data_IF_921952303072
#
_entry.id   IF_921952303072
#
_cell.length_a   1.000
_cell.length_b   1.000
_cell.length_c   1.000
_cell.angle_alpha   90.00
_cell.angle_beta   90.00
_cell.angle_gamma   90.00
#
_symmetry.space_group_name_H-M   'P 1'
#
loop_
_entity.id
_entity.type
_entity.pdbx_description
1 polymer ?
2 polymer ?
3 polymer ?
4 water ?
#
loop_
_entity_poly.entity_id
_entity_poly.type
_entity_poly.pdbx_seq_one_letter_code
_entity_poly.pdbx_strand_id
2 'polydeoxyribonucleotide' '(DG)(DA)(DG)(DC)(DT)(DG)(DT)(DC)(DA)(DT)(DA)(DA)(DA)(DG)(DT)(DT)(DG)(DT)(DC)(DA)(DC)(DG)(DG)' ?
3 'polydeoxyribonucleotide' '(DC)(DC)(DC)(DG)(DT)(DG)(DA)(DC)(DA)(DA)(DC)(DT)(DT)(DT)(DA)(DT)(DG)(DA)(DC)(DA)(DG)(DC)(DT)' ?
#
# COMPACT_ATOMS: atom_id res chain seq x y z
N UNK A 4 28.18 -29.72 0.71
CA UNK A 4 28.00 -30.72 -0.37
C UNK A 4 26.99 -31.77 0.07
N UNK A 5 25.71 -31.52 -0.22
CA UNK A 5 24.64 -32.44 0.16
C UNK A 5 24.28 -33.43 -0.93
N UNK A 6 23.16 -33.18 -1.63
CA UNK A 6 22.70 -34.09 -2.68
C UNK A 6 21.98 -33.41 -3.86
N UNK A 7 20.76 -32.94 -3.61
CA UNK A 7 19.97 -32.28 -4.66
C UNK A 7 20.55 -30.95 -5.14
N UNK A 8 19.90 -30.40 -6.16
CA UNK A 8 20.31 -29.15 -6.78
C UNK A 8 19.63 -27.92 -6.18
N UNK A 9 20.34 -26.79 -6.22
CA UNK A 9 19.80 -25.54 -5.72
C UNK A 9 19.37 -24.73 -6.95
N UNK A 10 18.09 -24.37 -6.98
CA UNK A 10 17.49 -23.63 -8.09
C UNK A 10 16.86 -22.33 -7.58
N UNK A 11 17.30 -21.20 -8.12
CA UNK A 11 16.76 -19.91 -7.70
C UNK A 11 16.94 -18.86 -8.79
N UNK A 12 15.85 -18.12 -9.06
CA UNK A 12 15.84 -17.06 -10.06
C UNK A 12 16.74 -17.35 -11.27
N UNK A 13 16.71 -18.60 -11.75
CA UNK A 13 17.51 -18.97 -12.90
C UNK A 13 18.95 -19.35 -12.59
N UNK A 14 19.36 -19.16 -11.35
CA UNK A 14 20.71 -19.51 -10.93
C UNK A 14 20.67 -20.90 -10.30
N UNK A 15 21.69 -21.71 -10.58
CA UNK A 15 21.71 -23.05 -10.01
C UNK A 15 23.08 -23.62 -9.67
N UNK A 16 23.11 -24.29 -8.51
CA UNK A 16 24.30 -24.93 -8.01
C UNK A 16 23.99 -26.40 -7.84
N UNK A 17 24.75 -27.24 -8.54
CA UNK A 17 24.61 -28.69 -8.52
C UNK A 17 25.84 -29.27 -7.84
N UNK A 18 25.69 -29.71 -6.58
CA UNK A 18 26.78 -30.29 -5.80
C UNK A 18 27.39 -31.47 -6.57
N UNK A 19 26.49 -32.34 -7.03
CA UNK A 19 26.84 -33.53 -7.81
C UNK A 19 27.92 -33.23 -8.85
N UNK A 20 27.65 -32.29 -9.75
CA UNK A 20 28.63 -31.94 -10.78
C UNK A 20 29.60 -30.92 -10.25
N UNK A 21 29.19 -30.23 -9.18
CA UNK A 21 30.01 -29.20 -8.57
C UNK A 21 30.04 -28.06 -9.58
N UNK A 22 28.86 -27.75 -10.12
CA UNK A 22 28.77 -26.71 -11.13
C UNK A 22 27.72 -25.62 -10.87
N UNK A 23 27.97 -24.45 -11.42
CA UNK A 23 27.05 -23.31 -11.28
C UNK A 23 26.62 -22.87 -12.67
N UNK A 24 25.31 -22.81 -12.88
CA UNK A 24 24.81 -22.38 -14.18
C UNK A 24 23.71 -21.31 -14.12
N UNK A 25 23.85 -20.29 -14.96
CA UNK A 25 22.85 -19.24 -15.07
C UNK A 25 21.99 -19.70 -16.24
N UNK A 26 20.78 -20.17 -15.94
CA UNK A 26 19.94 -20.67 -17.01
C UNK A 26 20.61 -21.98 -17.41
N UNK A 27 21.34 -21.97 -18.52
CA UNK A 27 22.04 -23.17 -18.93
C UNK A 27 23.53 -22.88 -19.09
N UNK A 28 23.88 -21.61 -19.27
CA UNK A 28 25.29 -21.25 -19.42
C UNK A 28 26.06 -21.55 -18.15
N UNK A 29 27.19 -22.26 -18.27
CA UNK A 29 27.97 -22.56 -17.08
C UNK A 29 28.60 -21.26 -16.60
N UNK A 30 28.93 -21.20 -15.31
CA UNK A 30 29.56 -20.02 -14.74
C UNK A 30 30.85 -20.48 -14.11
N UNK A 31 31.96 -19.87 -14.50
CA UNK A 31 33.24 -20.22 -13.93
C UNK A 31 33.56 -19.34 -12.71
N UNK A 32 34.31 -19.91 -11.77
CA UNK A 32 34.73 -19.22 -10.56
C UNK A 32 35.54 -20.22 -9.73
N UNK A 33 36.55 -19.70 -9.03
CA UNK A 33 37.41 -20.53 -8.19
C UNK A 33 36.68 -21.40 -7.17
N UNK A 34 37.44 -22.21 -6.41
CA UNK A 34 36.86 -23.09 -5.39
C UNK A 34 36.12 -22.39 -4.24
N UNK A 35 36.71 -21.31 -3.72
CA UNK A 35 36.07 -20.57 -2.61
C UNK A 35 34.73 -19.92 -3.01
N UNK A 36 34.80 -19.04 -4.00
CA UNK A 36 33.62 -18.34 -4.48
C UNK A 36 32.50 -19.34 -4.63
N UNK A 37 32.84 -20.58 -4.98
CA UNK A 37 31.85 -21.63 -5.15
C UNK A 37 31.34 -22.10 -3.79
N UNK A 38 32.26 -22.26 -2.84
CA UNK A 38 31.93 -22.69 -1.49
C UNK A 38 31.04 -21.65 -0.82
N UNK A 39 31.42 -20.38 -1.01
CA UNK A 39 30.66 -19.26 -0.48
C UNK A 39 29.26 -19.38 -1.08
N UNK A 40 29.20 -19.36 -2.40
CA UNK A 40 27.91 -19.45 -3.06
C UNK A 40 27.14 -20.66 -2.57
N UNK A 41 27.84 -21.76 -2.28
CA UNK A 41 27.14 -22.93 -1.81
C UNK A 41 26.58 -22.66 -0.43
N UNK A 42 27.29 -21.86 0.38
CA UNK A 42 26.75 -21.55 1.70
C UNK A 42 25.56 -20.58 1.56
N UNK A 43 25.81 -19.45 0.89
CA UNK A 43 24.76 -18.45 0.64
C UNK A 43 23.46 -19.09 0.17
N UNK A 44 23.53 -19.91 -0.87
CA UNK A 44 22.33 -20.55 -1.40
C UNK A 44 21.61 -21.54 -0.49
N UNK A 45 22.30 -22.09 0.50
CA UNK A 45 21.61 -23.00 1.41
C UNK A 45 21.13 -22.19 2.59
N UNK A 46 21.66 -20.97 2.72
CA UNK A 46 21.27 -20.07 3.81
C UNK A 46 20.93 -18.70 3.26
N UNK A 47 19.85 -18.63 2.48
CA UNK A 47 19.40 -17.38 1.86
C UNK A 47 18.52 -16.52 2.79
N UNK A 48 18.27 -15.29 2.37
CA UNK A 48 17.41 -14.38 3.12
C UNK A 48 17.81 -14.38 4.59
N UNK A 49 19.11 -14.37 4.83
CA UNK A 49 19.65 -14.41 6.18
C UNK A 49 21.01 -13.76 6.13
N UNK A 50 21.17 -12.62 6.78
CA UNK A 50 22.45 -11.90 6.77
C UNK A 50 23.53 -12.55 7.65
N UNK A 51 24.75 -12.54 7.15
CA UNK A 51 25.86 -13.12 7.88
C UNK A 51 26.96 -12.09 7.92
N UNK A 52 27.73 -12.10 9.01
CA UNK A 52 28.84 -11.18 9.15
C UNK A 52 30.06 -11.81 8.51
N UNK A 53 31.01 -10.97 8.11
CA UNK A 53 32.24 -11.48 7.52
C UNK A 53 32.80 -12.61 8.40
N UNK A 54 32.87 -12.34 9.69
CA UNK A 54 33.38 -13.32 10.62
C UNK A 54 32.67 -14.66 10.53
N UNK A 55 31.35 -14.65 10.51
CA UNK A 55 30.63 -15.93 10.43
C UNK A 55 30.91 -16.68 9.13
N UNK A 56 31.04 -15.92 8.04
CA UNK A 56 31.32 -16.51 6.74
C UNK A 56 32.65 -17.25 6.83
N UNK A 57 33.60 -16.64 7.54
CA UNK A 57 34.91 -17.26 7.73
C UNK A 57 34.72 -18.62 8.40
N UNK A 58 34.04 -18.62 9.53
CA UNK A 58 33.78 -19.86 10.26
C UNK A 58 33.05 -20.89 9.42
N UNK A 59 32.00 -20.46 8.70
CA UNK A 59 31.22 -21.40 7.90
C UNK A 59 31.88 -21.84 6.60
N UNK A 60 32.46 -20.90 5.86
CA UNK A 60 33.09 -21.22 4.58
C UNK A 60 34.52 -21.74 4.78
N UNK A 61 35.35 -20.94 5.43
CA UNK A 61 36.75 -21.30 5.68
C UNK A 61 36.88 -22.33 6.81
N UNK A 62 35.78 -22.58 7.52
CA UNK A 62 35.79 -23.54 8.62
C UNK A 62 36.45 -22.99 9.87
N UNK A 63 36.88 -21.73 9.84
CA UNK A 63 37.53 -21.11 11.00
C UNK A 63 38.02 -19.68 10.69
N UNK A 64 37.80 -18.79 11.64
CA UNK A 64 38.17 -17.37 11.55
C UNK A 64 39.62 -17.08 11.94
N UNK A 65 40.37 -18.15 12.22
CA UNK A 65 41.75 -18.02 12.66
C UNK A 65 42.88 -17.62 11.70
N UNK A 66 42.80 -17.98 10.42
CA UNK A 66 43.90 -17.63 9.52
C UNK A 66 43.69 -16.47 8.57
N UNK A 67 42.44 -16.10 8.32
CA UNK A 67 42.13 -15.01 7.41
C UNK A 67 41.58 -13.79 8.13
N UNK A 68 41.71 -12.63 7.48
CA UNK A 68 41.25 -11.33 8.00
C UNK A 68 39.89 -10.90 7.43
N UNK A 69 38.92 -10.71 8.33
CA UNK A 69 37.55 -10.29 7.97
C UNK A 69 37.30 -9.68 6.59
N UNK A 70 38.03 -8.62 6.26
CA UNK A 70 37.84 -7.95 4.98
C UNK A 70 38.19 -8.79 3.75
N UNK A 71 38.72 -9.98 3.98
CA UNK A 71 39.08 -10.86 2.87
C UNK A 71 37.78 -11.33 2.27
N UNK A 72 36.72 -11.30 3.09
CA UNK A 72 35.41 -11.72 2.62
C UNK A 72 34.90 -10.75 1.56
N UNK A 73 35.14 -9.46 1.75
CA UNK A 73 34.68 -8.46 0.79
C UNK A 73 35.23 -8.86 -0.57
N UNK A 74 36.54 -9.06 -0.61
CA UNK A 74 37.23 -9.43 -1.84
C UNK A 74 36.55 -10.62 -2.52
N UNK A 75 36.30 -11.67 -1.76
CA UNK A 75 35.66 -12.83 -2.32
C UNK A 75 34.24 -12.54 -2.78
N UNK A 76 33.48 -11.79 -1.97
CA UNK A 76 32.10 -11.41 -2.34
C UNK A 76 32.19 -10.72 -3.70
N UNK A 77 33.23 -9.92 -3.89
CA UNK A 77 33.40 -9.23 -5.15
C UNK A 77 33.65 -10.19 -6.31
N UNK A 78 34.59 -11.11 -6.12
CA UNK A 78 34.92 -12.10 -7.16
C UNK A 78 33.71 -12.99 -7.48
N UNK A 79 32.89 -13.27 -6.47
CA UNK A 79 31.71 -14.08 -6.68
C UNK A 79 30.79 -13.26 -7.60
N UNK A 80 30.75 -11.96 -7.34
CA UNK A 80 29.94 -11.02 -8.10
C UNK A 80 30.35 -10.96 -9.55
N UNK A 81 31.63 -10.72 -9.78
CA UNK A 81 32.10 -10.67 -11.15
C UNK A 81 31.72 -11.97 -11.85
N UNK A 82 31.64 -13.06 -11.09
CA UNK A 82 31.30 -14.37 -11.65
C UNK A 82 29.82 -14.59 -11.86
N UNK A 83 29.00 -13.75 -11.25
CA UNK A 83 27.56 -13.90 -11.39
C UNK A 83 26.94 -12.85 -12.31
N UNK A 84 27.77 -11.97 -12.88
CA UNK A 84 27.29 -10.91 -13.77
C UNK A 84 26.64 -11.45 -15.04
N UNK A 85 27.34 -12.31 -15.82
CA UNK A 85 26.82 -12.88 -17.05
C UNK A 85 25.31 -13.16 -17.08
N UNK A 86 24.79 -13.81 -16.05
CA UNK A 86 23.36 -14.06 -16.05
C UNK A 86 22.64 -12.98 -15.28
N UNK A 87 23.40 -11.98 -14.83
CA UNK A 87 22.82 -10.88 -14.06
C UNK A 87 22.56 -11.20 -12.60
N UNK A 88 22.96 -12.39 -12.16
CA UNK A 88 22.71 -12.80 -10.78
C UNK A 88 23.62 -12.18 -9.71
N UNK A 89 24.50 -11.26 -10.11
CA UNK A 89 25.36 -10.62 -9.13
C UNK A 89 24.49 -9.78 -8.21
N UNK A 90 23.21 -9.66 -8.58
CA UNK A 90 22.23 -8.92 -7.79
C UNK A 90 21.86 -9.61 -6.50
N UNK A 91 22.07 -10.91 -6.44
CA UNK A 91 21.66 -11.63 -5.25
C UNK A 91 22.66 -11.58 -4.09
N UNK A 92 23.86 -11.10 -4.36
CA UNK A 92 24.88 -10.95 -3.32
C UNK A 92 24.74 -9.53 -2.81
N UNK A 93 23.92 -9.40 -1.76
CA UNK A 93 23.57 -8.12 -1.14
C UNK A 93 24.27 -7.67 0.15
N UNK A 94 24.80 -6.47 0.09
CA UNK A 94 25.48 -5.85 1.21
C UNK A 94 24.51 -5.23 2.23
N UNK A 95 24.65 -5.65 3.49
CA UNK A 95 23.84 -5.12 4.58
C UNK A 95 24.78 -4.31 5.43
N UNK A 96 25.04 -3.07 5.00
CA UNK A 96 25.95 -2.16 5.71
C UNK A 96 25.95 -2.27 7.24
N UNK A 97 27.13 -2.50 7.80
CA UNK A 97 27.27 -2.63 9.24
C UNK A 97 26.87 -3.99 9.76
N UNK A 98 26.39 -4.88 8.91
CA UNK A 98 26.01 -6.19 9.40
C UNK A 98 26.71 -7.33 8.65
N UNK A 99 27.03 -7.10 7.39
CA UNK A 99 27.69 -8.11 6.61
C UNK A 99 27.13 -8.24 5.21
N UNK A 100 26.88 -9.47 4.79
CA UNK A 100 26.35 -9.76 3.47
C UNK A 100 25.21 -10.74 3.60
N UNK A 101 24.40 -10.81 2.55
CA UNK A 101 23.24 -11.69 2.53
C UNK A 101 22.94 -12.20 1.14
N UNK A 102 22.36 -13.39 1.06
CA UNK A 102 22.03 -13.91 -0.26
C UNK A 102 20.53 -13.91 -0.33
N UNK A 103 20.00 -13.20 -1.34
CA UNK A 103 18.56 -13.09 -1.48
C UNK A 103 18.08 -13.07 -2.93
N UNK A 104 16.84 -13.50 -3.13
CA UNK A 104 16.21 -13.51 -4.43
C UNK A 104 15.31 -12.27 -4.55
N UNK A 105 14.87 -11.77 -3.39
CA UNK A 105 14.01 -10.60 -3.37
C UNK A 105 14.86 -9.36 -3.47
N UNK A 106 14.77 -8.67 -4.60
CA UNK A 106 15.53 -7.44 -4.79
C UNK A 106 14.64 -6.37 -5.40
N UNK B 6 12.94 -13.72 18.54
CA UNK B 6 12.87 -12.62 17.54
C UNK B 6 12.44 -13.20 16.20
N UNK B 7 11.22 -12.87 15.76
CA UNK B 7 10.68 -13.36 14.49
C UNK B 7 10.38 -12.23 13.51
N UNK B 8 9.78 -12.60 12.38
CA UNK B 8 9.42 -11.62 11.37
C UNK B 8 8.16 -10.90 11.82
N UNK B 9 8.22 -9.57 11.82
CA UNK B 9 7.08 -8.77 12.22
C UNK B 9 6.34 -8.30 10.97
N UNK B 10 5.03 -8.54 10.94
CA UNK B 10 4.20 -8.16 9.80
C UNK B 10 2.98 -7.36 10.24
N UNK B 11 2.71 -6.27 9.52
CA UNK B 11 1.57 -5.40 9.80
C UNK B 11 1.21 -4.55 8.60
N UNK B 12 -0.07 -4.61 8.21
CA UNK B 12 -0.54 -3.82 7.09
C UNK B 12 0.26 -4.08 5.82
N UNK B 13 0.85 -5.27 5.73
CA UNK B 13 1.64 -5.60 4.55
C UNK B 13 3.06 -5.08 4.60
N UNK B 14 3.49 -4.63 5.79
CA UNK B 14 4.85 -4.13 6.00
C UNK B 14 5.50 -5.18 6.89
N UNK B 15 6.70 -5.58 6.50
CA UNK B 15 7.39 -6.61 7.27
C UNK B 15 8.81 -6.24 7.63
N UNK B 16 9.25 -6.72 8.79
CA UNK B 16 10.62 -6.48 9.23
C UNK B 16 11.12 -7.79 9.81
N UNK B 17 12.08 -8.40 9.12
CA UNK B 17 12.69 -9.67 9.53
C UNK B 17 14.11 -9.41 10.03
N UNK B 18 14.34 -9.61 11.33
CA UNK B 18 15.63 -9.41 11.99
C UNK B 18 16.70 -10.28 11.35
N UNK B 19 16.38 -11.58 11.25
CA UNK B 19 17.27 -12.56 10.64
C UNK B 19 17.88 -11.95 9.37
N UNK B 20 17.07 -11.82 8.33
CA UNK B 20 17.56 -11.24 7.08
C UNK B 20 17.92 -9.77 7.22
N UNK B 21 17.46 -9.15 8.29
CA UNK B 21 17.72 -7.72 8.52
C UNK B 21 17.16 -6.99 7.30
N UNK B 22 15.85 -7.12 7.08
CA UNK B 22 15.23 -6.49 5.93
C UNK B 22 13.81 -5.92 6.09
N UNK B 23 13.55 -4.82 5.38
CA UNK B 23 12.24 -4.19 5.45
C UNK B 23 11.58 -4.24 4.08
N UNK B 24 10.43 -4.89 4.03
CA UNK B 24 9.71 -5.00 2.77
C UNK B 24 8.24 -4.60 2.76
N UNK B 25 7.91 -3.69 1.84
CA UNK B 25 6.53 -3.26 1.63
C UNK B 25 6.07 -4.31 0.61
N UNK B 26 5.23 -5.25 1.04
CA UNK B 26 4.80 -6.29 0.13
C UNK B 26 6.08 -6.98 -0.28
N UNK B 27 6.21 -7.37 -1.54
CA UNK B 27 7.42 -8.04 -2.01
C UNK B 27 8.53 -7.01 -2.29
N UNK B 28 8.17 -5.73 -2.19
CA UNK B 28 9.13 -4.66 -2.45
C UNK B 28 9.96 -4.29 -1.22
N UNK B 29 11.28 -4.50 -1.29
CA UNK B 29 12.18 -4.18 -0.20
C UNK B 29 12.41 -2.66 -0.16
N UNK B 30 12.58 -2.13 1.05
CA UNK B 30 12.80 -0.69 1.22
C UNK B 30 14.19 -0.41 1.80
N UNK B 31 15.00 0.35 1.08
CA UNK B 31 16.32 0.63 1.60
C UNK B 31 16.18 1.66 2.72
N UNK B 32 17.13 1.67 3.66
CA UNK B 32 17.13 2.60 4.77
C UNK B 32 18.31 2.33 5.70
N UNK B 33 18.90 3.41 6.22
CA UNK B 33 20.04 3.27 7.11
C UNK B 33 19.77 2.41 8.32
N UNK B 34 20.80 2.11 9.13
CA UNK B 34 20.67 1.29 10.34
C UNK B 34 19.86 1.96 11.49
N UNK B 35 20.01 3.26 11.68
CA UNK B 35 19.25 3.94 12.72
C UNK B 35 17.75 3.69 12.46
N UNK B 36 17.30 4.06 11.25
CA UNK B 36 15.92 3.88 10.83
C UNK B 36 15.46 2.46 11.04
N UNK B 37 16.31 1.52 10.67
CA UNK B 37 15.93 0.13 10.84
C UNK B 37 15.64 -0.10 12.32
N UNK B 38 16.53 0.40 13.17
CA UNK B 38 16.39 0.24 14.61
C UNK B 38 15.12 0.96 15.08
N UNK B 39 14.92 2.19 14.60
CA UNK B 39 13.73 2.94 14.94
C UNK B 39 12.47 2.12 14.61
N UNK B 40 12.33 1.74 13.34
CA UNK B 40 11.16 0.98 12.98
C UNK B 40 11.12 -0.28 13.78
N UNK B 41 12.28 -0.88 14.00
CA UNK B 41 12.28 -2.12 14.76
C UNK B 41 11.71 -1.91 16.16
N UNK B 42 11.92 -0.73 16.75
CA UNK B 42 11.36 -0.49 18.08
C UNK B 42 9.83 -0.24 17.98
N UNK B 43 9.44 0.67 17.08
CA UNK B 43 8.02 1.00 16.84
C UNK B 43 7.24 -0.27 16.59
N UNK B 44 7.67 -1.03 15.59
CA UNK B 44 6.99 -2.26 15.24
C UNK B 44 6.91 -3.26 16.39
N UNK B 45 7.79 -3.09 17.39
CA UNK B 45 7.78 -3.98 18.56
C UNK B 45 6.95 -3.43 19.69
N UNK B 46 6.57 -2.16 19.56
CA UNK B 46 5.73 -1.50 20.57
C UNK B 46 4.78 -0.57 19.85
N UNK B 47 3.83 -1.13 19.08
CA UNK B 47 2.85 -0.33 18.34
C UNK B 47 1.74 0.19 19.25
N UNK B 48 0.91 1.09 18.75
CA UNK B 48 -0.21 1.60 19.54
C UNK B 48 0.23 2.15 20.90
N UNK B 49 1.38 2.79 20.92
CA UNK B 49 1.90 3.38 22.14
C UNK B 49 2.72 4.59 21.75
N UNK B 50 2.39 5.73 22.31
CA UNK B 50 3.11 6.96 22.01
C UNK B 50 4.38 7.05 22.85
N UNK B 51 5.38 7.72 22.30
CA UNK B 51 6.65 7.93 22.96
C UNK B 51 7.04 9.35 22.73
N UNK B 52 7.54 10.01 23.78
CA UNK B 52 8.03 11.37 23.65
C UNK B 52 9.40 11.19 23.03
N UNK B 53 9.97 12.23 22.45
CA UNK B 53 11.29 12.12 21.83
C UNK B 53 12.32 11.56 22.84
N UNK B 54 12.30 12.14 24.03
CA UNK B 54 13.19 11.72 25.10
C UNK B 54 13.09 10.22 25.34
N UNK B 55 11.93 9.65 25.13
CA UNK B 55 11.80 8.22 25.35
C UNK B 55 12.38 7.42 24.17
N UNK B 56 12.40 8.02 22.98
CA UNK B 56 12.94 7.32 21.82
C UNK B 56 14.47 7.28 21.88
N UNK B 57 15.07 8.40 22.24
CA UNK B 57 16.52 8.47 22.37
C UNK B 57 16.93 7.45 23.45
N UNK B 58 16.09 7.29 24.47
CA UNK B 58 16.37 6.35 25.55
C UNK B 58 16.24 4.89 25.10
N UNK B 59 15.13 4.57 24.44
CA UNK B 59 14.90 3.20 23.99
C UNK B 59 15.70 2.84 22.74
N UNK B 60 16.06 3.84 21.94
CA UNK B 60 16.77 3.57 20.71
C UNK B 60 18.25 3.93 20.68
N UNK B 61 18.62 5.05 21.29
CA UNK B 61 20.03 5.41 21.32
C UNK B 61 20.64 4.89 22.62
N UNK B 62 20.25 5.50 23.73
CA UNK B 62 20.78 5.07 25.01
C UNK B 62 20.35 5.91 26.19
N UNK B 63 20.19 5.23 27.32
CA UNK B 63 19.80 5.86 28.58
C UNK B 63 20.82 6.95 28.93
N UNK B 64 22.03 6.81 28.40
CA UNK B 64 23.11 7.76 28.66
C UNK B 64 23.53 8.53 27.40
N UNK B 65 22.76 8.41 26.33
CA UNK B 65 23.07 9.09 25.07
C UNK B 65 22.83 10.60 25.20
N UNK B 66 23.55 11.40 24.40
CA UNK B 66 23.43 12.85 24.48
C UNK B 66 22.55 13.56 23.45
N UNK B 67 22.35 12.92 22.29
CA UNK B 67 21.55 13.47 21.20
C UNK B 67 20.40 14.40 21.62
N UNK B 68 20.11 15.40 20.79
CA UNK B 68 19.04 16.34 21.08
C UNK B 68 17.66 15.94 20.53
N UNK B 69 16.65 16.08 21.39
CA UNK B 69 15.26 15.76 21.08
C UNK B 69 14.80 15.91 19.63
N UNK B 70 15.14 17.00 18.97
CA UNK B 70 14.69 17.19 17.60
C UNK B 70 15.39 16.25 16.60
N UNK B 71 16.40 15.54 17.08
CA UNK B 71 17.12 14.57 16.22
C UNK B 71 16.11 13.49 15.86
N UNK B 72 15.26 13.17 16.84
CA UNK B 72 14.23 12.18 16.66
C UNK B 72 13.39 12.52 15.45
N UNK B 73 12.90 13.76 15.39
CA UNK B 73 12.05 14.19 14.28
C UNK B 73 12.67 13.79 12.96
N UNK B 74 13.90 14.25 12.75
CA UNK B 74 14.61 13.95 11.51
C UNK B 74 14.63 12.48 11.16
N UNK B 75 14.77 11.62 12.16
CA UNK B 75 14.78 10.19 11.89
C UNK B 75 13.38 9.67 11.57
N UNK B 76 12.36 10.23 12.22
CA UNK B 76 10.97 9.84 11.95
C UNK B 76 10.73 10.19 10.48
N UNK B 77 11.26 11.33 10.07
CA UNK B 77 11.12 11.81 8.71
C UNK B 77 11.77 10.87 7.69
N UNK B 78 13.01 10.44 7.95
CA UNK B 78 13.67 9.54 7.02
C UNK B 78 12.95 8.20 7.01
N UNK B 79 12.51 7.76 8.18
CA UNK B 79 11.78 6.51 8.29
C UNK B 79 10.47 6.61 7.53
N UNK B 80 10.03 7.84 7.29
CA UNK B 80 8.79 8.08 6.58
C UNK B 80 9.09 8.14 5.09
N UNK B 81 10.08 8.95 4.70
CA UNK B 81 10.43 9.03 3.29
C UNK B 81 10.71 7.63 2.75
N UNK B 82 11.28 6.78 3.59
CA UNK B 82 11.60 5.42 3.21
C UNK B 82 10.43 4.46 3.27
N UNK B 83 9.44 4.77 4.09
CA UNK B 83 8.27 3.89 4.22
C UNK B 83 7.18 4.27 3.23
N UNK B 84 7.52 5.22 2.35
CA UNK B 84 6.60 5.74 1.33
C UNK B 84 6.12 4.82 0.20
N UNK B 85 7.05 4.14 -0.51
CA UNK B 85 6.68 3.25 -1.62
C UNK B 85 5.41 2.40 -1.46
N UNK B 86 5.15 1.92 -0.25
CA UNK B 86 3.96 1.12 -0.03
C UNK B 86 2.92 1.96 0.69
N UNK B 87 3.25 3.24 0.85
CA UNK B 87 2.40 4.18 1.54
C UNK B 87 2.37 3.98 3.05
N UNK B 88 3.29 3.17 3.57
CA UNK B 88 3.30 2.91 5.01
C UNK B 88 3.77 4.02 5.94
N UNK B 89 4.16 5.17 5.40
CA UNK B 89 4.56 6.25 6.28
C UNK B 89 3.36 6.58 7.19
N UNK B 90 2.17 6.31 6.69
CA UNK B 90 0.94 6.53 7.46
C UNK B 90 1.04 5.92 8.85
N UNK B 91 1.80 4.83 8.98
CA UNK B 91 1.89 4.17 10.27
C UNK B 91 2.79 4.88 11.27
N UNK B 92 3.63 5.78 10.77
CA UNK B 92 4.53 6.57 11.60
C UNK B 92 3.76 7.83 11.93
N UNK B 93 3.06 7.78 13.06
CA UNK B 93 2.20 8.88 13.47
C UNK B 93 2.65 9.85 14.55
N UNK B 94 2.40 11.12 14.27
CA UNK B 94 2.74 12.18 15.19
C UNK B 94 1.64 12.38 16.23
N UNK B 95 2.01 12.89 17.39
CA UNK B 95 1.07 13.15 18.45
C UNK B 95 1.52 14.45 19.11
N UNK B 96 0.95 15.54 18.61
CA UNK B 96 1.22 16.90 19.07
C UNK B 96 1.45 17.02 20.59
N UNK B 97 2.60 17.60 20.94
CA UNK B 97 2.97 17.79 22.32
C UNK B 97 3.18 16.52 23.15
N UNK B 98 3.29 15.38 22.48
CA UNK B 98 3.48 14.14 23.20
C UNK B 98 4.61 13.34 22.56
N UNK B 99 4.64 13.31 21.24
CA UNK B 99 5.68 12.57 20.55
C UNK B 99 5.22 11.82 19.32
N UNK B 100 5.70 10.59 19.19
CA UNK B 100 5.33 9.76 18.05
C UNK B 100 4.72 8.43 18.42
N UNK B 101 4.01 7.87 17.46
CA UNK B 101 3.34 6.60 17.65
C UNK B 101 3.44 5.78 16.38
N UNK B 102 3.34 4.47 16.51
CA UNK B 102 3.36 3.60 15.35
C UNK B 102 2.05 2.85 15.49
N UNK B 103 1.24 2.86 14.43
CA UNK B 103 -0.06 2.22 14.52
C UNK B 103 -0.64 1.68 13.23
N UNK B 104 -1.40 0.60 13.36
CA UNK B 104 -2.05 -0.04 12.22
C UNK B 104 -3.36 0.71 11.97
N UNK B 105 -3.79 1.50 12.94
CA UNK B 105 -5.01 2.26 12.83
C UNK B 105 -4.66 3.68 12.41
N UNK B 106 -5.54 4.28 11.63
CA UNK B 106 -5.34 5.65 11.16
C UNK B 106 -6.53 6.07 10.31
N UNK E 5 -42.28 -11.08 2.98
CA UNK E 5 -41.30 -10.28 2.19
C UNK E 5 -41.04 -8.93 2.85
N UNK E 6 -40.86 -8.93 4.16
CA UNK E 6 -40.57 -7.71 4.91
C UNK E 6 -39.76 -8.00 6.19
N UNK E 7 -38.55 -8.54 6.02
CA UNK E 7 -37.70 -8.83 7.16
C UNK E 7 -36.95 -7.60 7.63
N UNK E 8 -35.99 -7.80 8.52
CA UNK E 8 -35.21 -6.69 9.04
C UNK E 8 -33.97 -6.46 8.20
N UNK E 9 -33.55 -5.20 8.11
CA UNK E 9 -32.35 -4.84 7.37
C UNK E 9 -31.38 -4.26 8.40
N UNK E 10 -30.34 -5.02 8.71
CA UNK E 10 -29.34 -4.59 9.68
C UNK E 10 -28.03 -4.31 8.94
N UNK E 11 -27.43 -3.16 9.24
CA UNK E 11 -26.17 -2.77 8.62
C UNK E 11 -25.32 -1.88 9.52
N UNK E 12 -24.18 -2.40 9.96
CA UNK E 12 -23.28 -1.63 10.80
C UNK E 12 -23.94 -1.06 12.04
N UNK E 13 -24.90 -1.79 12.60
CA UNK E 13 -25.56 -1.32 13.80
C UNK E 13 -26.83 -0.53 13.55
N UNK E 14 -27.10 -0.25 12.28
CA UNK E 14 -28.29 0.49 11.89
C UNK E 14 -29.31 -0.55 11.41
N UNK E 15 -30.54 -0.44 11.89
CA UNK E 15 -31.56 -1.39 11.45
C UNK E 15 -32.88 -0.71 11.12
N UNK E 16 -33.53 -1.21 10.08
CA UNK E 16 -34.81 -0.69 9.63
C UNK E 16 -35.82 -1.84 9.56
N UNK E 17 -36.81 -1.81 10.46
CA UNK E 17 -37.82 -2.85 10.53
C UNK E 17 -39.06 -2.38 9.77
N UNK E 18 -39.29 -2.91 8.57
CA UNK E 18 -40.46 -2.50 7.78
C UNK E 18 -41.73 -2.80 8.57
N UNK E 19 -41.76 -3.98 9.18
CA UNK E 19 -42.90 -4.40 9.97
C UNK E 19 -43.34 -3.37 11.00
N UNK E 20 -42.42 -2.85 11.79
CA UNK E 20 -42.80 -1.85 12.78
C UNK E 20 -42.66 -0.44 12.23
N UNK E 21 -42.08 -0.32 11.04
CA UNK E 21 -41.90 0.99 10.42
C UNK E 21 -40.96 1.79 11.31
N UNK E 22 -39.85 1.17 11.66
CA UNK E 22 -38.91 1.80 12.56
C UNK E 22 -37.43 1.61 12.19
N UNK E 23 -36.63 2.58 12.63
CA UNK E 23 -35.19 2.58 12.40
C UNK E 23 -34.46 2.60 13.74
N UNK E 24 -33.45 1.76 13.88
CA UNK E 24 -32.72 1.75 15.14
C UNK E 24 -31.21 1.76 15.06
N UNK E 25 -30.61 2.62 15.87
CA UNK E 25 -29.16 2.67 16.01
C UNK E 25 -29.02 1.79 17.26
N UNK E 26 -28.63 0.54 17.05
CA UNK E 26 -28.52 -0.37 18.17
C UNK E 26 -29.90 -0.62 18.75
N UNK E 27 -30.06 -0.42 20.05
CA UNK E 27 -31.35 -0.65 20.67
C UNK E 27 -32.14 0.65 20.77
N UNK E 28 -31.55 1.73 20.24
CA UNK E 28 -32.17 3.05 20.27
C UNK E 28 -32.99 3.38 19.02
N UNK E 29 -34.23 3.84 19.21
CA UNK E 29 -35.06 4.18 18.05
C UNK E 29 -34.66 5.54 17.49
N UNK E 30 -34.94 5.78 16.21
CA UNK E 30 -34.60 7.05 15.57
C UNK E 30 -35.78 7.69 14.86
N UNK E 31 -36.35 8.73 15.44
CA UNK E 31 -37.47 9.38 14.79
C UNK E 31 -37.03 9.93 13.43
N UNK E 32 -38.01 10.21 12.57
CA UNK E 32 -37.80 10.78 11.25
C UNK E 32 -39.14 10.69 10.52
N UNK E 33 -39.45 11.72 9.75
CA UNK E 33 -40.70 11.75 9.02
C UNK E 33 -40.88 10.59 8.07
N UNK E 34 -42.03 10.52 7.40
CA UNK E 34 -42.25 9.42 6.48
C UNK E 34 -41.44 9.45 5.18
N UNK E 35 -41.03 10.63 4.73
CA UNK E 35 -40.25 10.67 3.49
C UNK E 35 -38.89 10.04 3.78
N UNK E 36 -38.27 10.52 4.86
CA UNK E 36 -36.97 10.06 5.32
C UNK E 36 -36.94 8.56 5.44
N UNK E 37 -37.93 8.00 6.13
CA UNK E 37 -38.02 6.56 6.32
C UNK E 37 -38.11 5.85 4.97
N UNK E 38 -38.84 6.48 4.05
CA UNK E 38 -39.03 5.91 2.73
C UNK E 38 -37.71 5.98 1.99
N UNK E 39 -37.02 7.10 2.17
CA UNK E 39 -35.72 7.34 1.55
C UNK E 39 -34.65 6.35 2.06
N UNK E 40 -34.65 6.08 3.36
CA UNK E 40 -33.68 5.15 3.93
C UNK E 40 -34.03 3.71 3.60
N UNK E 41 -35.32 3.43 3.43
CA UNK E 41 -35.74 2.08 3.13
C UNK E 41 -35.22 1.78 1.74
N UNK E 42 -35.21 2.80 0.89
CA UNK E 42 -34.71 2.62 -0.45
C UNK E 42 -33.20 2.35 -0.41
N UNK E 43 -32.46 3.28 0.18
CA UNK E 43 -31.02 3.14 0.30
C UNK E 43 -30.58 1.83 0.93
N UNK E 44 -31.16 1.48 2.06
CA UNK E 44 -30.74 0.25 2.72
C UNK E 44 -31.08 -0.99 1.95
N UNK E 45 -31.87 -0.85 0.89
CA UNK E 45 -32.24 -2.00 0.06
C UNK E 45 -31.61 -1.91 -1.31
N UNK E 46 -30.80 -0.86 -1.48
CA UNK E 46 -30.06 -0.62 -2.72
C UNK E 46 -28.75 0.05 -2.31
N UNK E 47 -28.01 -0.57 -1.39
CA UNK E 47 -26.74 0.03 -0.94
C UNK E 47 -25.64 -0.06 -1.99
N UNK E 48 -24.53 0.61 -1.72
CA UNK E 48 -23.37 0.59 -2.62
C UNK E 48 -23.72 0.88 -4.06
N UNK E 49 -24.54 1.90 -4.28
CA UNK E 49 -24.95 2.27 -5.63
C UNK E 49 -25.33 3.74 -5.65
N UNK E 50 -24.66 4.52 -6.50
CA UNK E 50 -24.98 5.93 -6.55
C UNK E 50 -26.24 6.24 -7.35
N UNK E 51 -27.13 7.01 -6.73
CA UNK E 51 -28.36 7.40 -7.36
C UNK E 51 -28.41 8.92 -7.54
N UNK E 52 -29.01 9.35 -8.65
CA UNK E 52 -29.12 10.78 -8.95
C UNK E 52 -30.40 11.30 -8.30
N UNK E 53 -30.48 12.62 -8.20
CA UNK E 53 -31.66 13.22 -7.60
C UNK E 53 -32.87 12.68 -8.36
N UNK E 54 -32.79 12.73 -9.68
CA UNK E 54 -33.86 12.24 -10.55
C UNK E 54 -34.33 10.85 -10.15
N UNK E 55 -33.43 9.90 -10.13
CA UNK E 55 -33.82 8.54 -9.76
C UNK E 55 -34.44 8.46 -8.37
N UNK E 56 -33.96 9.28 -7.44
CA UNK E 56 -34.49 9.21 -6.10
C UNK E 56 -35.91 9.72 -6.07
N UNK E 57 -36.20 10.78 -6.84
CA UNK E 57 -37.56 11.32 -6.88
C UNK E 57 -38.45 10.26 -7.46
N UNK E 58 -38.00 9.65 -8.55
CA UNK E 58 -38.74 8.61 -9.22
C UNK E 58 -39.03 7.40 -8.35
N UNK E 59 -38.01 6.87 -7.66
CA UNK E 59 -38.21 5.69 -6.84
C UNK E 59 -38.83 5.89 -5.47
N UNK E 60 -38.59 7.06 -4.86
CA UNK E 60 -39.13 7.31 -3.53
C UNK E 60 -40.47 8.00 -3.56
N UNK E 61 -40.59 9.00 -4.43
CA UNK E 61 -41.84 9.75 -4.58
C UNK E 61 -42.70 9.04 -5.62
N UNK E 62 -42.30 9.18 -6.88
CA UNK E 62 -43.01 8.58 -8.00
C UNK E 62 -42.58 9.40 -9.20
N UNK E 63 -42.94 8.98 -10.41
CA UNK E 63 -42.54 9.74 -11.59
C UNK E 63 -43.31 11.04 -11.78
N UNK E 64 -42.77 11.91 -12.64
CA UNK E 64 -43.35 13.22 -12.97
C UNK E 64 -43.69 14.15 -11.81
N UNK E 65 -43.74 13.63 -10.58
CA UNK E 65 -44.04 14.43 -9.41
C UNK E 65 -43.45 15.83 -9.58
N UNK E 66 -44.12 16.85 -9.08
CA UNK E 66 -43.59 18.20 -9.25
C UNK E 66 -42.63 18.64 -8.16
N UNK E 67 -41.64 17.78 -7.92
CA UNK E 67 -40.61 18.04 -6.94
C UNK E 67 -39.33 18.19 -7.74
N UNK E 68 -38.56 19.23 -7.45
CA UNK E 68 -37.34 19.45 -8.18
C UNK E 68 -36.12 18.79 -7.56
N UNK E 69 -35.09 18.62 -8.36
CA UNK E 69 -33.86 17.99 -7.93
C UNK E 69 -33.30 18.37 -6.57
N UNK E 70 -32.93 19.64 -6.39
CA UNK E 70 -32.35 20.03 -5.10
C UNK E 70 -33.25 19.79 -3.88
N UNK E 71 -34.49 19.39 -4.11
CA UNK E 71 -35.38 19.13 -2.99
C UNK E 71 -34.99 17.81 -2.34
N UNK E 72 -34.23 17.03 -3.09
CA UNK E 72 -33.72 15.75 -2.60
C UNK E 72 -32.61 16.13 -1.63
N UNK E 73 -31.76 17.07 -2.05
CA UNK E 73 -30.66 17.56 -1.22
C UNK E 73 -31.17 17.94 0.17
N UNK E 74 -32.40 18.45 0.24
CA UNK E 74 -32.96 18.84 1.53
C UNK E 74 -33.37 17.63 2.38
N UNK E 75 -34.00 16.63 1.77
CA UNK E 75 -34.38 15.45 2.52
C UNK E 75 -33.15 14.66 2.92
N UNK E 76 -32.11 14.70 2.09
CA UNK E 76 -30.88 14.01 2.43
C UNK E 76 -30.36 14.61 3.73
N UNK E 77 -30.48 15.92 3.86
CA UNK E 77 -30.01 16.61 5.05
C UNK E 77 -30.79 16.17 6.27
N UNK E 78 -32.11 16.11 6.16
CA UNK E 78 -32.94 15.71 7.28
C UNK E 78 -32.68 14.26 7.66
N UNK E 79 -32.34 13.45 6.67
CA UNK E 79 -32.07 12.05 6.91
C UNK E 79 -30.75 11.87 7.70
N UNK E 80 -29.73 12.64 7.30
CA UNK E 80 -28.44 12.60 7.95
C UNK E 80 -28.57 13.01 9.42
N UNK E 81 -29.38 14.02 9.68
CA UNK E 81 -29.61 14.46 11.05
C UNK E 81 -30.15 13.30 11.89
N UNK E 82 -31.24 12.70 11.40
CA UNK E 82 -31.89 11.59 12.07
C UNK E 82 -31.00 10.38 12.30
N UNK E 83 -29.97 10.23 11.48
CA UNK E 83 -29.08 9.08 11.64
C UNK E 83 -27.81 9.40 12.42
N UNK E 84 -27.74 10.59 13.01
CA UNK E 84 -26.57 11.00 13.79
C UNK E 84 -26.28 10.10 14.99
N UNK E 85 -27.32 9.77 15.80
CA UNK E 85 -27.24 8.94 16.99
C UNK E 85 -26.43 7.64 16.94
N UNK E 86 -25.51 7.53 15.99
CA UNK E 86 -24.69 6.34 15.89
C UNK E 86 -23.61 6.62 14.87
N UNK E 87 -23.66 7.83 14.31
CA UNK E 87 -22.71 8.23 13.29
C UNK E 87 -23.07 7.50 12.02
N UNK E 88 -24.36 7.27 11.83
CA UNK E 88 -24.80 6.55 10.64
C UNK E 88 -25.06 7.42 9.42
N UNK E 89 -25.16 8.72 9.64
CA UNK E 89 -25.33 9.65 8.55
C UNK E 89 -24.15 9.41 7.59
N UNK E 90 -23.01 8.99 8.15
CA UNK E 90 -21.82 8.71 7.33
C UNK E 90 -22.15 7.70 6.26
N UNK E 91 -23.27 6.99 6.40
CA UNK E 91 -23.66 5.99 5.40
C UNK E 91 -24.43 6.57 4.22
N UNK E 92 -24.93 7.79 4.41
CA UNK E 92 -25.66 8.52 3.39
C UNK E 92 -24.57 9.40 2.81
N UNK E 93 -24.09 9.02 1.63
CA UNK E 93 -22.98 9.70 0.99
C UNK E 93 -23.21 10.46 -0.33
N UNK E 94 -22.67 11.68 -0.36
CA UNK E 94 -22.74 12.58 -1.51
C UNK E 94 -21.67 12.27 -2.56
N UNK E 95 -22.10 12.11 -3.80
CA UNK E 95 -21.17 11.84 -4.90
C UNK E 95 -21.21 13.01 -5.88
N UNK E 96 -20.25 13.91 -5.75
CA UNK E 96 -20.16 15.11 -6.58
C UNK E 96 -20.63 14.91 -8.01
N UNK E 97 -21.43 15.86 -8.48
CA UNK E 97 -21.95 15.80 -9.83
C UNK E 97 -22.61 14.50 -10.25
N UNK E 98 -23.02 13.67 -9.31
CA UNK E 98 -23.67 12.43 -9.72
C UNK E 98 -24.84 12.05 -8.84
N UNK E 99 -24.84 12.50 -7.59
CA UNK E 99 -25.94 12.16 -6.71
C UNK E 99 -25.58 11.66 -5.31
N UNK E 100 -26.37 10.74 -4.79
CA UNK E 100 -26.13 10.23 -3.48
C UNK E 100 -26.07 8.73 -3.47
N UNK E 101 -25.34 8.21 -2.50
CA UNK E 101 -25.11 6.79 -2.34
C UNK E 101 -25.27 6.47 -0.87
N UNK E 102 -25.62 5.22 -0.57
CA UNK E 102 -25.74 4.77 0.82
C UNK E 102 -24.75 3.64 0.89
N UNK E 103 -23.85 3.69 1.88
CA UNK E 103 -22.83 2.64 2.00
C UNK E 103 -22.33 2.36 3.41
N UNK E 104 -21.90 1.13 3.63
CA UNK E 104 -21.37 0.75 4.94
C UNK E 104 -19.84 0.87 4.88
N UNK E 105 -19.34 1.85 4.13
CA UNK E 105 -17.91 2.07 3.96
C UNK E 105 -17.58 3.53 3.98
N UNK E 106 -16.68 3.94 4.88
CA UNK E 106 -16.29 5.33 4.99
C UNK E 106 -14.97 5.55 5.74
N UNK F 5 -26.20 -3.93 -14.19
CA UNK F 5 -24.98 -3.11 -14.15
C UNK F 5 -23.75 -3.94 -14.55
N UNK F 6 -22.74 -3.27 -15.14
CA UNK F 6 -21.53 -3.96 -15.60
C UNK F 6 -20.32 -3.78 -14.67
N UNK F 7 -19.74 -4.92 -14.30
CA UNK F 7 -18.59 -5.07 -13.37
C UNK F 7 -17.50 -4.04 -13.05
N UNK F 8 -16.91 -4.30 -11.89
CA UNK F 8 -15.84 -3.52 -11.26
C UNK F 8 -14.44 -3.81 -11.81
N UNK F 9 -13.58 -2.81 -11.86
CA UNK F 9 -12.22 -2.99 -12.35
C UNK F 9 -11.35 -3.25 -11.13
N UNK F 10 -10.52 -4.28 -11.17
CA UNK F 10 -9.65 -4.63 -10.04
C UNK F 10 -8.20 -4.96 -10.44
N UNK F 11 -7.26 -4.25 -9.84
CA UNK F 11 -5.84 -4.51 -10.14
C UNK F 11 -4.97 -4.22 -8.93
N UNK F 12 -4.13 -5.19 -8.57
CA UNK F 12 -3.20 -5.04 -7.45
C UNK F 12 -3.82 -4.45 -6.20
N UNK F 13 -4.99 -4.97 -5.81
CA UNK F 13 -5.68 -4.49 -4.62
C UNK F 13 -6.49 -3.22 -4.75
N UNK F 14 -6.35 -2.52 -5.88
CA UNK F 14 -7.07 -1.27 -6.12
C UNK F 14 -8.31 -1.60 -6.92
N UNK F 15 -9.46 -1.09 -6.47
CA UNK F 15 -10.70 -1.35 -7.19
C UNK F 15 -11.43 -0.04 -7.46
N UNK F 16 -12.09 0.02 -8.60
CA UNK F 16 -12.88 1.20 -8.97
C UNK F 16 -14.20 0.59 -9.40
N UNK F 17 -15.26 0.95 -8.68
CA UNK F 17 -16.59 0.47 -8.96
C UNK F 17 -17.36 1.56 -9.69
N UNK F 18 -17.78 1.29 -10.93
CA UNK F 18 -18.53 2.22 -11.80
C UNK F 18 -19.90 2.52 -11.20
N UNK F 19 -20.51 1.47 -10.69
CA UNK F 19 -21.83 1.52 -10.07
C UNK F 19 -21.87 2.44 -8.86
N UNK F 20 -21.00 2.20 -7.89
CA UNK F 20 -20.98 3.01 -6.67
C UNK F 20 -20.19 4.29 -6.89
N UNK F 21 -19.54 4.37 -8.04
CA UNK F 21 -18.73 5.53 -8.36
C UNK F 21 -17.73 5.68 -7.22
N UNK F 22 -17.00 4.59 -6.94
CA UNK F 22 -16.04 4.60 -5.84
C UNK F 22 -14.71 3.82 -6.03
N UNK F 23 -13.63 4.39 -5.50
CA UNK F 23 -12.33 3.74 -5.59
C UNK F 23 -11.81 3.27 -4.24
N UNK F 24 -11.33 2.05 -4.19
CA UNK F 24 -10.82 1.53 -2.93
C UNK F 24 -9.45 0.88 -2.97
N UNK F 25 -8.61 1.31 -2.02
CA UNK F 25 -7.27 0.75 -1.84
C UNK F 25 -7.60 -0.38 -0.88
N UNK F 26 -7.66 -1.58 -1.42
CA UNK F 26 -8.02 -2.72 -0.60
C UNK F 26 -9.47 -2.60 -0.20
N UNK F 27 -9.71 -2.23 1.05
CA UNK F 27 -11.07 -2.08 1.57
C UNK F 27 -11.22 -0.62 2.05
N UNK F 28 -10.22 0.18 1.74
CA UNK F 28 -10.22 1.58 2.13
C UNK F 28 -10.70 2.50 1.02
N UNK F 29 -11.80 3.23 1.24
CA UNK F 29 -12.33 4.14 0.23
C UNK F 29 -11.37 5.30 -0.01
N UNK F 30 -11.08 5.61 -1.26
CA UNK F 30 -10.17 6.71 -1.60
C UNK F 30 -10.92 7.86 -2.23
N UNK F 31 -11.04 8.98 -1.53
CA UNK F 31 -11.73 10.10 -2.12
C UNK F 31 -10.88 10.70 -3.25
N UNK F 32 -11.51 11.52 -4.07
CA UNK F 32 -10.83 12.17 -5.19
C UNK F 32 -11.88 12.87 -6.06
N UNK F 33 -11.49 13.98 -6.68
CA UNK F 33 -12.39 14.73 -7.54
C UNK F 33 -12.94 13.96 -8.73
N UNK F 34 -13.97 14.50 -9.39
CA UNK F 34 -14.55 13.80 -10.54
C UNK F 34 -13.66 13.63 -11.77
N UNK F 35 -12.78 14.60 -12.06
CA UNK F 35 -11.91 14.45 -13.23
C UNK F 35 -10.93 13.30 -12.98
N UNK F 36 -10.34 13.29 -11.79
CA UNK F 36 -9.41 12.25 -11.41
C UNK F 36 -10.08 10.89 -11.56
N UNK F 37 -11.29 10.77 -11.06
CA UNK F 37 -12.04 9.53 -11.15
C UNK F 37 -12.08 9.16 -12.61
N UNK F 38 -12.38 10.16 -13.45
CA UNK F 38 -12.45 9.96 -14.88
C UNK F 38 -11.12 9.46 -15.42
N UNK F 39 -10.04 10.19 -15.13
CA UNK F 39 -8.72 9.76 -15.59
C UNK F 39 -8.43 8.31 -15.16
N UNK F 40 -8.68 8.01 -13.89
CA UNK F 40 -8.39 6.67 -13.36
C UNK F 40 -9.25 5.62 -14.00
N UNK F 41 -10.49 5.97 -14.32
CA UNK F 41 -11.34 4.97 -14.93
C UNK F 41 -10.84 4.71 -16.34
N UNK F 42 -10.38 5.76 -17.02
CA UNK F 42 -9.87 5.58 -18.36
C UNK F 42 -8.63 4.66 -18.27
N UNK F 43 -7.62 5.09 -17.50
CA UNK F 43 -6.40 4.29 -17.32
C UNK F 43 -6.71 2.83 -16.99
N UNK F 44 -7.46 2.61 -15.92
CA UNK F 44 -7.77 1.26 -15.49
C UNK F 44 -8.47 0.38 -16.51
N UNK F 45 -8.87 0.97 -17.62
CA UNK F 45 -9.54 0.19 -18.67
C UNK F 45 -8.70 0.26 -19.93
N UNK F 46 -7.47 0.73 -19.77
CA UNK F 46 -6.52 0.85 -20.87
C UNK F 46 -5.13 0.71 -20.23
N UNK F 47 -4.94 -0.35 -19.43
CA UNK F 47 -3.64 -0.54 -18.78
C UNK F 47 -2.57 -1.05 -19.73
N UNK F 48 -1.32 -0.78 -19.40
CA UNK F 48 -0.19 -1.23 -20.20
C UNK F 48 -0.26 -0.62 -21.59
N UNK F 49 -0.64 0.66 -21.64
CA UNK F 49 -0.74 1.40 -22.89
C UNK F 49 -0.36 2.81 -22.57
N UNK F 50 0.56 3.38 -23.34
CA UNK F 50 0.98 4.74 -23.10
C UNK F 50 0.10 5.71 -23.89
N UNK F 51 -0.08 6.92 -23.35
CA UNK F 51 -0.89 7.95 -23.99
C UNK F 51 -0.21 9.28 -23.80
N UNK F 52 -0.21 10.11 -24.84
CA UNK F 52 0.38 11.45 -24.75
C UNK F 52 -0.62 12.37 -24.08
N UNK F 53 -0.19 13.59 -23.77
CA UNK F 53 -1.05 14.55 -23.11
C UNK F 53 -2.26 15.03 -23.93
N UNK F 54 -2.21 14.83 -25.24
CA UNK F 54 -3.31 15.25 -26.08
C UNK F 54 -4.34 14.15 -26.29
N UNK F 55 -3.91 12.89 -26.20
CA UNK F 55 -4.80 11.74 -26.38
C UNK F 55 -5.66 11.55 -25.13
N UNK F 56 -5.12 11.91 -23.98
CA UNK F 56 -5.86 11.78 -22.74
C UNK F 56 -6.88 12.91 -22.74
N UNK F 57 -6.43 14.13 -23.06
CA UNK F 57 -7.36 15.25 -23.15
C UNK F 57 -8.46 14.81 -24.11
N UNK F 58 -8.06 14.14 -25.18
CA UNK F 58 -9.02 13.66 -26.13
C UNK F 58 -9.93 12.63 -25.45
N UNK F 59 -9.40 11.46 -25.10
CA UNK F 59 -10.20 10.40 -24.46
C UNK F 59 -10.89 10.75 -23.14
N UNK F 60 -10.33 11.68 -22.37
CA UNK F 60 -10.88 12.01 -21.07
C UNK F 60 -11.61 13.34 -20.97
N UNK F 61 -11.05 14.37 -21.58
CA UNK F 61 -11.73 15.66 -21.55
C UNK F 61 -12.76 15.66 -22.67
N UNK F 62 -12.29 15.34 -23.87
CA UNK F 62 -13.17 15.33 -25.03
C UNK F 62 -12.48 16.11 -26.14
N UNK F 63 -11.95 17.28 -25.77
CA UNK F 63 -11.25 18.17 -26.68
C UNK F 63 -9.97 18.63 -25.98
N UNK F 64 -8.99 19.10 -26.74
CA UNK F 64 -7.72 19.55 -26.17
C UNK F 64 -7.47 21.03 -26.37
N UNK F 65 -8.47 21.75 -26.88
CA UNK F 65 -8.31 23.18 -27.14
C UNK F 65 -8.40 24.08 -25.90
N UNK F 66 -9.49 23.97 -25.14
CA UNK F 66 -9.69 24.79 -23.95
C UNK F 66 -8.74 24.38 -22.81
N UNK F 67 -8.05 23.25 -23.01
CA UNK F 67 -7.11 22.74 -22.02
C UNK F 67 -5.74 22.52 -22.65
N UNK F 68 -4.72 23.15 -22.09
CA UNK F 68 -3.38 22.98 -22.62
C UNK F 68 -2.69 21.72 -22.11
N UNK F 69 -1.96 21.05 -23.00
CA UNK F 69 -1.25 19.81 -22.68
C UNK F 69 -0.81 19.59 -21.23
N UNK F 70 -0.09 20.55 -20.66
CA UNK F 70 0.39 20.42 -19.29
C UNK F 70 -0.66 20.38 -18.19
N UNK F 71 -1.91 20.68 -18.54
CA UNK F 71 -2.98 20.64 -17.56
C UNK F 71 -3.09 19.20 -17.09
N UNK F 72 -2.95 18.29 -18.05
CA UNK F 72 -3.02 16.85 -17.80
C UNK F 72 -2.07 16.45 -16.67
N UNK F 73 -0.87 17.03 -16.70
CA UNK F 73 0.15 16.72 -15.71
C UNK F 73 -0.34 16.97 -14.30
N UNK F 74 -0.90 18.17 -14.08
CA UNK F 74 -1.44 18.52 -12.78
C UNK F 74 -2.36 17.42 -12.24
N UNK F 75 -3.28 16.98 -13.08
CA UNK F 75 -4.22 15.96 -12.70
C UNK F 75 -3.57 14.63 -12.39
N UNK F 76 -2.55 14.26 -13.15
CA UNK F 76 -1.86 13.02 -12.89
C UNK F 76 -1.34 13.08 -11.46
N UNK F 77 -0.85 14.24 -11.04
CA UNK F 77 -0.33 14.42 -9.69
C UNK F 77 -1.40 14.25 -8.62
N UNK F 78 -2.53 14.92 -8.84
CA UNK F 78 -3.64 14.82 -7.92
C UNK F 78 -4.01 13.36 -7.86
N UNK F 79 -4.17 12.75 -9.03
CA UNK F 79 -4.54 11.35 -9.06
C UNK F 79 -3.59 10.53 -8.21
N UNK F 80 -2.30 10.80 -8.38
CA UNK F 80 -1.30 10.09 -7.60
C UNK F 80 -1.51 10.33 -6.11
N UNK F 81 -1.53 11.59 -5.68
CA UNK F 81 -1.71 11.85 -4.26
C UNK F 81 -2.93 11.10 -3.70
N UNK F 82 -4.00 11.03 -4.47
CA UNK F 82 -5.21 10.34 -4.03
C UNK F 82 -5.01 8.83 -3.90
N UNK F 83 -4.05 8.28 -4.62
CA UNK F 83 -3.80 6.84 -4.57
C UNK F 83 -2.62 6.41 -3.71
N UNK F 84 -2.00 7.36 -3.00
CA UNK F 84 -0.85 7.02 -2.16
C UNK F 84 -1.20 5.93 -1.14
N UNK F 85 -2.30 6.12 -0.37
CA UNK F 85 -2.75 5.19 0.65
C UNK F 85 -2.17 3.79 0.66
N UNK F 86 -2.22 3.11 -0.48
CA UNK F 86 -1.67 1.76 -0.54
C UNK F 86 -0.49 1.62 -1.50
N UNK F 87 0.11 2.74 -1.88
CA UNK F 87 1.22 2.68 -2.82
C UNK F 87 0.77 2.48 -4.27
N UNK F 88 -0.50 2.77 -4.54
CA UNK F 88 -1.02 2.59 -5.90
C UNK F 88 -0.67 3.72 -6.82
N UNK F 89 -0.10 4.77 -6.26
CA UNK F 89 0.35 5.87 -7.09
C UNK F 89 1.43 5.28 -8.04
N UNK F 90 2.19 4.31 -7.54
CA UNK F 90 3.23 3.67 -8.35
C UNK F 90 2.62 3.07 -9.61
N UNK F 91 1.32 3.23 -9.79
CA UNK F 91 0.67 2.68 -10.97
C UNK F 91 0.45 3.72 -12.06
N UNK F 92 0.48 5.00 -11.66
CA UNK F 92 0.32 6.10 -12.61
C UNK F 92 1.74 6.47 -12.93
N UNK F 93 2.23 5.97 -14.07
CA UNK F 93 3.61 6.19 -14.46
C UNK F 93 3.89 7.15 -15.61
N UNK F 94 4.99 7.88 -15.44
CA UNK F 94 5.45 8.86 -16.41
C UNK F 94 6.40 8.24 -17.43
N UNK F 95 6.16 8.49 -18.70
CA UNK F 95 7.04 7.99 -19.74
C UNK F 95 7.58 9.21 -20.46
N UNK F 96 8.68 9.74 -19.93
CA UNK F 96 9.35 10.93 -20.46
C UNK F 96 9.33 11.03 -21.98
N UNK F 97 9.01 12.23 -22.47
CA UNK F 97 8.95 12.46 -23.89
C UNK F 97 7.92 11.62 -24.60
N UNK F 98 7.01 10.99 -23.88
CA UNK F 98 5.99 10.19 -24.56
C UNK F 98 4.61 10.30 -23.91
N UNK F 99 4.57 10.50 -22.58
CA UNK F 99 3.28 10.62 -21.92
C UNK F 99 3.18 9.93 -20.57
N UNK F 100 2.02 9.32 -20.33
CA UNK F 100 1.79 8.63 -19.07
C UNK F 100 1.22 7.25 -19.34
N UNK F 101 1.30 6.39 -18.33
CA UNK F 101 0.81 5.02 -18.43
C UNK F 101 0.29 4.54 -17.09
N UNK F 102 -0.62 3.56 -17.15
CA UNK F 102 -1.15 2.97 -15.95
C UNK F 102 -0.77 1.49 -15.99
N UNK F 103 0.01 1.04 -14.99
CA UNK F 103 0.42 -0.36 -15.00
C UNK F 103 0.50 -1.06 -13.65
N UNK F 104 0.14 -2.34 -13.64
CA UNK F 104 0.22 -3.14 -12.41
C UNK F 104 1.70 -3.40 -12.13
N UNK F 105 2.53 -3.30 -13.17
CA UNK F 105 3.97 -3.54 -13.05
C UNK F 105 4.78 -2.28 -12.70
N UNK F 106 5.43 -2.30 -11.54
CA UNK F 106 6.23 -1.16 -11.08
C UNK F 106 7.64 -1.23 -11.67
#
# INVERSE_FOLDING_TARGET
>A
SPMAVEEVIEMQGLSLDPTSHRVMAGEEPLEMGPTEFKLLHFFMTHPERVYSREQLLNHVWGTNVYVEDRTVDVHIRRLRKALEPGGHDRMVQTVRGTGYRFSTRF
>B
SPMAVEEVIEMQGLSLDPTSHRVMAGEEPLEMGPTEFKLLHFFMTHPERVYSREQLLNHVWGTNVYVEDRTVDVHIRRLRKALEPGGHDRMVQTVRGTGYRFSTRF
>E
SPMAVEEVIEMQGLSLDPTSHRVMAGEEPLEMGPTEFKLLHFFMTHPERVYSREQLLNHVWGTNVYVEDRTVDVHIRRLRKALEPGGHDRMVQTVRGTGYRFSTRF
>F
SPMAVEEVIEMQGLSLDPTSHRVMAGEEPLEMGPTEFKLLHFFMTHPERVYSREQLLNHVWGTNVYVEDRTVDVHIRRLRKALEPGGHDRMVQTVRGTGYRFSTRF
#
